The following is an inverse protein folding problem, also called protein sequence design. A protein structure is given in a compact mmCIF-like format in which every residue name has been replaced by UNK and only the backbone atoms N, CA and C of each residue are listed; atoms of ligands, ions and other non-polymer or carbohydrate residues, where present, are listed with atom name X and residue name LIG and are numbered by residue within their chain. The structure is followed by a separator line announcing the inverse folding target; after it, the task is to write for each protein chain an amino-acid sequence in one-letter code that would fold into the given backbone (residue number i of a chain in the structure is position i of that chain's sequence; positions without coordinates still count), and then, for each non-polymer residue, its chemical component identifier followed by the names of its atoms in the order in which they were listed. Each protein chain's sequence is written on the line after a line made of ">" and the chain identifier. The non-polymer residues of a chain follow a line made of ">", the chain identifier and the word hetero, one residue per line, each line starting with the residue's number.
data_IF_774935589066
#
_entry.id   IF_774935589066
#
_cell.length_a   1.000
_cell.length_b   1.000
_cell.length_c   1.000
_cell.angle_alpha   90.00
_cell.angle_beta   90.00
_cell.angle_gamma   90.00
#
_symmetry.space_group_name_H-M   'P 1'
#
loop_
_entity.id
_entity.type
_entity.pdbx_description
1 polymer ?
#
# COMPACT_ATOMS: atom_id res chain seq x y z
N UNK A 1 -1.29 -1.52 7.99
CA UNK A 1 -0.49 -0.61 6.81
C UNK A 1 -1.19 -1.05 5.74
N UNK A 2 -1.93 -0.29 4.67
CA UNK A 2 -2.52 -0.41 3.40
C UNK A 2 -1.41 -0.45 2.69
N UNK A 3 -1.11 -0.73 1.56
CA UNK A 3 -0.75 -0.78 0.48
C UNK A 3 -1.85 -1.00 -0.75
N UNK A 4 -2.25 -0.11 -1.05
CA UNK A 4 -3.53 0.20 -1.90
C UNK A 4 -3.69 -0.59 -3.20
N UNK A 5 -4.91 -1.24 -3.40
CA UNK A 5 -5.03 -2.28 -4.56
C UNK A 5 -6.20 -1.59 -5.15
N UNK A 6 -5.97 -1.20 -6.04
CA UNK A 6 -7.32 -0.24 -6.93
C UNK A 6 -6.55 -0.33 -8.59
N UNK A 7 -7.87 0.04 -9.57
CA UNK A 7 -7.53 0.26 -10.82
C UNK A 7 -7.25 1.46 -10.52
N UNK A 8 -6.45 1.74 -11.15
CA UNK A 8 -5.44 3.24 -11.52
C UNK A 8 -4.59 2.94 -12.99
N UNK A 9 -4.68 1.88 -13.85
CA UNK A 9 -4.03 2.09 -15.15
C UNK A 9 -4.55 3.32 -16.12
N UNK A 10 -3.60 3.81 -16.76
CA UNK A 10 -3.43 4.98 -17.25
C UNK A 10 -3.64 6.31 -16.87
N UNK A 11 -3.94 6.54 -15.49
CA UNK A 11 -3.78 7.63 -14.73
C UNK A 11 -2.36 7.87 -14.56
N UNK A 12 -2.37 9.12 -14.93
CA UNK A 12 -1.25 10.39 -14.61
C UNK A 12 -1.11 10.93 -12.94
N UNK A 13 -0.22 10.84 -12.41
CA UNK A 13 0.25 11.02 -10.79
C UNK A 13 0.15 12.53 -10.63
N UNK A 14 0.24 12.95 -11.57
CA UNK A 14 0.37 14.41 -11.61
C UNK A 14 -0.78 14.96 -11.98
N UNK A 15 -1.93 15.17 -10.94
CA UNK A 15 -3.07 15.56 -11.22
C UNK A 15 -3.28 17.58 -11.78
N UNK A 16 -1.90 17.47 -11.91
CA UNK A 16 -1.55 19.07 -12.55
C UNK A 16 -1.79 18.97 -14.06
N UNK A 17 -1.70 17.76 -14.31
CA UNK A 17 -1.74 17.50 -15.72
C UNK A 17 -3.38 17.52 -16.58
N UNK A 18 -4.15 17.34 -15.15
CA UNK A 18 -5.36 16.59 -15.94
C UNK A 18 -6.05 18.38 -16.20
N UNK A 19 -7.29 18.20 -17.04
CA UNK A 19 -8.02 19.36 -17.19
C UNK A 19 -9.51 19.40 -16.23
N UNK A 20 -9.83 17.97 -15.88
CA UNK A 20 -10.85 17.59 -15.27
C UNK A 20 -10.01 16.71 -13.68
N UNK A 21 -10.62 17.59 -12.93
CA UNK A 21 -9.69 17.05 -11.38
C UNK A 21 -10.39 15.36 -10.98
N UNK A 22 -9.59 14.46 -10.87
CA UNK A 22 -10.18 13.47 -10.42
C UNK A 22 -10.84 13.26 -8.78
N UNK A 23 -11.73 12.36 -8.96
CA UNK A 23 -12.97 12.46 -7.69
C UNK A 23 -11.96 12.05 -6.41
N UNK A 24 -10.87 11.26 -6.86
CA UNK A 24 -10.20 10.80 -5.36
C UNK A 24 -8.94 10.68 -5.81
N UNK A 25 -8.29 11.28 -4.16
CA UNK A 25 -6.73 12.16 -4.06
C UNK A 25 -5.60 11.31 -4.47
N UNK A 26 -4.57 11.33 -5.28
CA UNK A 26 -3.55 10.12 -5.50
C UNK A 26 -3.14 9.56 -4.63
N UNK A 27 -3.18 9.75 -3.14
CA UNK A 27 -2.82 9.05 -1.78
C UNK A 27 -3.52 7.93 -1.65
N UNK A 28 -4.85 7.79 -3.08
CA UNK A 28 -5.42 6.62 -2.62
C UNK A 28 -6.09 5.73 -3.83
N UNK A 29 -4.81 5.71 -4.58
CA UNK A 29 -4.66 4.86 -5.86
C UNK A 29 -3.81 3.73 -6.02
N UNK A 30 -3.57 3.22 -7.21
CA UNK A 30 -2.92 1.80 -6.96
C UNK A 30 -1.36 2.09 -6.38
N UNK A 31 -0.77 1.28 -5.81
CA UNK A 31 0.40 0.66 -4.91
C UNK A 31 0.77 2.18 -3.89
N UNK A 32 -0.09 3.31 -3.44
CA UNK A 32 0.26 4.14 -2.65
C UNK A 32 -0.02 3.49 -1.21
N UNK A 33 0.73 3.75 -0.58
CA UNK A 33 0.63 3.90 0.83
C UNK A 33 -0.60 4.86 1.22
N UNK A 34 -1.86 4.23 1.88
CA UNK A 34 -3.18 4.55 1.22
C UNK A 34 -3.08 6.12 2.94
N UNK A 35 -3.32 7.12 2.08
CA UNK A 35 -3.84 8.53 2.47
C UNK A 35 -2.29 8.97 2.86
N UNK A 36 -1.52 8.46 3.37
CA UNK A 36 0.03 8.47 3.58
C UNK A 36 0.88 9.40 2.37
N UNK A 37 1.26 8.17 1.60
CA UNK A 37 2.46 8.40 0.66
C UNK A 37 1.74 8.07 -0.69
N UNK A 38 1.83 8.58 -1.83
CA UNK A 38 1.53 8.46 -3.32
C UNK A 38 2.90 7.32 -4.15
N UNK A 39 2.69 6.52 -4.89
CA UNK A 39 3.37 5.54 -5.41
C UNK A 39 4.49 6.55 -6.28
N UNK A 40 5.33 6.07 -6.43
CA UNK A 40 6.55 6.74 -6.48
C UNK A 40 7.12 6.90 -7.66
N UNK A 41 6.10 5.48 -8.67
CA UNK A 41 5.83 5.47 -9.94
C UNK A 41 4.40 4.36 -10.28
N UNK A 42 3.55 5.27 -11.14
CA UNK A 42 2.44 4.39 -11.64
C UNK A 42 2.57 3.21 -12.52
N UNK A 43 2.63 2.22 -11.42
CA UNK A 43 3.19 0.81 -12.07
C UNK A 43 2.11 -0.13 -12.19
N UNK A 44 0.71 0.54 -12.51
CA UNK A 44 -0.66 -0.50 -12.60
C UNK A 44 -0.49 -0.70 -13.80
N UNK A 45 -0.55 -2.31 -14.37
CA UNK A 45 -1.15 -2.94 -15.33
C UNK A 45 -2.53 -2.50 -15.94
N UNK A 46 -2.83 -2.35 -16.84
CA UNK A 46 -4.47 -2.67 -17.26
C UNK A 46 -5.16 -3.94 -16.79
N UNK A 47 -6.80 -3.69 -15.98
CA UNK A 47 -7.70 -4.04 -16.01
C UNK A 47 -7.76 -5.66 -16.59
N UNK A 48 -8.07 -6.61 -15.33
CA UNK A 48 -7.95 -8.45 -15.52
C UNK A 48 -6.39 -8.98 -16.02
N UNK A 49 -5.43 -7.91 -16.09
CA UNK A 49 -3.94 -8.46 -15.96
C UNK A 49 -3.75 -8.68 -14.64
N UNK A 50 -3.02 -9.68 -14.11
CA UNK A 50 -2.23 -10.07 -12.75
C UNK A 50 -0.91 -8.93 -12.54
N UNK A 51 -1.54 -8.44 -11.08
CA UNK A 51 -0.27 -7.87 -10.68
C UNK A 51 0.46 -8.24 -9.69
N UNK A 52 1.61 -8.07 -10.02
CA UNK A 52 2.80 -8.52 -8.74
C UNK A 52 2.82 -7.67 -7.98
N UNK A 53 2.92 -7.99 -6.11
CA UNK A 53 3.50 -7.12 -5.40
C UNK A 53 4.59 -7.74 -4.54
N UNK A 54 6.01 -7.52 -4.53
CA UNK A 54 6.81 -7.88 -3.39
C UNK A 54 7.27 -6.71 -2.65
N UNK A 55 6.71 -7.31 -0.79
CA UNK A 55 6.66 -6.65 -0.14
C UNK A 55 7.26 -6.51 0.90
N UNK A 56 8.96 -5.94 1.39
CA UNK A 56 9.72 -6.14 2.11
C UNK A 56 8.82 -5.13 3.45
N UNK A 57 8.73 -5.92 4.41
CA UNK A 57 8.09 -5.20 5.64
C UNK A 57 9.07 -5.52 6.97
N UNK A 58 9.18 -4.47 8.29
CA UNK A 58 9.66 -4.29 9.31
C UNK A 58 8.91 -3.92 10.53
N UNK A 59 8.04 -4.93 10.95
CA UNK A 59 7.46 -4.28 12.04
C UNK A 59 7.63 -3.79 13.18
N UNK A 60 6.74 -2.90 13.24
CA UNK A 60 6.97 -1.86 14.61
C UNK A 60 7.73 -2.31 16.20
N UNK A 61 8.02 -1.63 16.81
CA UNK A 61 8.69 -2.07 17.76
C UNK A 61 8.15 -1.88 19.20
N UNK A 62 7.92 -2.25 20.37
CA UNK A 62 7.87 -2.13 21.39
C UNK A 62 8.41 -2.32 22.68
N UNK A 63 8.13 -1.60 23.70
CA UNK A 63 8.58 -1.60 25.13
C UNK A 63 7.64 -1.70 26.00
N UNK A 64 7.08 -2.86 26.20
CA UNK A 64 5.30 -3.26 26.59
C UNK A 64 4.74 -2.72 25.58
N UNK A 65 3.78 -1.82 26.46
CA UNK A 65 2.44 -0.95 25.12
C UNK A 65 3.43 0.13 24.63
N UNK A 66 4.55 0.89 24.68
CA UNK A 66 4.79 1.51 24.29
C UNK A 66 5.37 1.68 23.33
N UNK A 67 5.05 2.10 22.09
CA UNK A 67 6.02 1.91 20.88
C UNK A 67 7.31 3.10 20.69
N UNK A 68 8.35 1.80 20.58
CA UNK A 68 9.92 2.46 20.37
C UNK A 68 10.50 2.77 18.94
N UNK A 69 9.52 2.15 17.84
CA UNK A 69 10.47 2.37 16.32
C UNK A 69 9.08 1.98 15.86
N UNK A 70 8.83 3.11 14.73
CA UNK A 70 7.90 2.53 13.53
C UNK A 70 8.14 1.51 12.66
N UNK A 71 6.94 1.27 12.27
CA UNK A 71 7.03 0.08 10.79
C UNK A 71 8.10 0.85 9.56
N UNK A 72 8.58 0.16 9.33
CA UNK A 72 9.25 0.36 7.77
C UNK A 72 8.90 -0.53 5.97
N UNK A 73 8.60 0.30 5.44
CA UNK A 73 7.92 -0.79 4.25
C UNK A 73 8.92 -0.61 2.79
N UNK A 74 9.30 -1.47 2.24
CA UNK A 74 9.41 -1.63 0.47
C UNK A 74 8.39 -1.81 0.02
N UNK A 75 8.03 -1.20 -1.32
CA UNK A 75 7.23 -2.06 -2.13
C UNK A 75 7.99 -1.83 -3.90
N UNK A 76 7.87 -3.33 -4.30
CA UNK A 76 7.86 -3.24 -5.59
C UNK A 76 7.01 -3.85 -6.21
N UNK A 77 5.85 -3.11 -7.22
CA UNK A 77 4.82 -3.49 -7.87
C UNK A 77 5.05 -3.62 -9.68
N UNK A 78 4.85 -5.26 -9.96
CA UNK A 78 5.11 -5.39 -11.34
C UNK A 78 6.91 -5.27 -11.83
N UNK A 79 7.71 -6.01 -10.69
CA UNK A 79 9.01 -5.60 -10.76
C UNK A 79 10.01 -4.15 -10.65
N UNK A 80 8.80 -2.89 -10.47
CA UNK A 80 9.55 -1.77 -10.21
C UNK A 80 9.25 -1.01 -8.78
N UNK A 81 9.92 -0.53 -7.84
CA UNK A 81 10.13 -0.28 -6.65
C UNK A 81 9.58 1.38 -6.63
N UNK A 82 8.29 0.95 -5.73
CA UNK A 82 7.39 2.40 -6.27
C UNK A 82 7.50 2.97 -4.71
N UNK A 83 8.23 1.84 -3.97
CA UNK A 83 8.48 2.86 -2.01
C UNK A 83 9.69 2.29 -1.75
N UNK A 84 10.70 3.26 -1.58
CA UNK A 84 11.79 2.46 -0.85
C UNK A 84 11.86 2.98 0.89
N UNK A 85 12.05 2.15 1.62
CA UNK A 85 12.44 2.08 3.02
C UNK A 85 11.81 3.07 3.79
N UNK A 86 10.59 2.94 3.35
CA UNK A 86 9.64 4.57 4.07
C UNK A 86 9.30 3.55 4.94
N UNK A 87 8.98 4.91 6.07
CA UNK A 87 8.78 4.73 7.65
C UNK A 87 7.58 5.28 7.84
N UNK A 88 6.60 4.43 8.56
CA UNK A 88 5.21 4.35 8.51
C UNK A 88 4.86 4.55 10.08
N UNK A 89 4.48 6.07 10.07
CA UNK A 89 4.41 6.60 11.81
C UNK A 89 2.92 6.22 12.64
N UNK A 90 2.08 5.43 11.53
CA UNK A 90 0.89 5.15 12.26
C UNK A 90 0.21 3.84 11.41
N UNK A 91 -1.01 3.00 11.57
CA UNK A 91 -1.70 2.44 10.55
C UNK A 91 -2.30 3.44 9.31
N UNK A 92 -2.92 2.85 8.35
CA UNK A 92 -3.25 3.61 7.35
C UNK A 92 -4.46 2.92 7.14
N UNK A 93 -5.67 3.30 6.38
CA UNK A 93 -7.11 2.77 5.77
C UNK A 93 -8.03 2.45 7.05
N UNK A 94 -8.44 1.19 7.08
CA UNK A 94 -9.75 1.14 7.90
C UNK A 94 -9.01 0.38 8.55
N UNK A 95 -7.81 -0.11 8.88
CA UNK A 95 -7.04 -0.54 9.92
C UNK A 95 -6.18 0.56 11.01
N UNK A 96 -6.48 1.64 10.33
CA UNK A 96 -5.57 2.30 10.79
C UNK A 96 -5.79 3.15 12.44
N UNK A 97 -6.77 3.27 12.81
CA UNK A 97 -7.08 3.32 14.05
C UNK A 97 -7.37 2.11 14.75
N UNK A 98 -7.01 1.11 14.38
CA UNK A 98 -6.35 -0.11 15.94
C UNK A 98 -5.16 0.18 16.40
N UNK A 99 -5.01 -0.50 17.69
CA UNK A 99 -3.60 -0.38 18.57
C UNK A 99 -3.02 -1.07 17.51
N UNK A 100 -1.63 -0.64 17.22
CA UNK A 100 -0.50 -1.11 16.23
C UNK A 100 0.01 -2.28 17.49
N UNK A 101 0.56 -3.48 16.62
CA UNK A 101 1.13 -4.92 17.36
C UNK A 101 1.88 -4.84 16.40
N UNK A 102 3.25 -5.77 17.26
CA UNK A 102 4.31 -6.11 16.91
C UNK A 102 4.10 -7.35 15.57
N UNK A 103 3.06 -8.57 16.04
CA UNK A 103 2.84 -9.39 15.15
C UNK A 103 1.03 -9.58 14.97
N UNK A 104 0.73 -9.26 13.61
CA UNK A 104 -0.72 -9.15 13.14
C UNK A 104 -0.77 -10.20 12.04
N UNK A 105 -2.09 -10.34 11.28
CA UNK A 105 -2.43 -10.74 10.17
C UNK A 105 -1.37 -10.30 8.64
N UNK A 106 -1.61 -11.16 8.02
CA UNK A 106 -2.04 -9.77 6.20
C UNK A 106 -3.53 -9.90 6.35
N UNK A 107 -3.88 -8.64 5.61
CA UNK A 107 -5.44 -8.69 5.12
C UNK A 107 -5.19 -8.06 4.00
N UNK A 108 -6.71 -8.68 3.06
CA UNK A 108 -6.74 -8.70 2.03
C UNK A 108 -8.33 -7.87 2.13
N UNK A 109 -8.11 -6.76 1.78
CA UNK A 109 -9.29 -5.38 1.97
C UNK A 109 -10.73 -6.25 1.53
N UNK A 110 -11.90 -6.14 1.64
CA UNK A 110 -12.98 -6.43 0.72
C UNK A 110 -13.63 -4.79 0.62
N UNK A 111 -13.75 -4.19 -0.30
CA UNK A 111 -14.05 -3.13 -0.69
C UNK A 111 -15.61 -2.93 -1.40
N UNK A 112 -16.25 -4.39 -1.91
CA UNK A 112 -17.31 -4.26 -2.65
C UNK A 112 -16.88 -4.68 -4.28
N UNK A 113 -16.03 -4.49 -4.29
CA UNK A 113 -15.49 -4.32 -5.91
C UNK A 113 -14.68 -6.00 -5.73
N UNK A 114 -15.24 -6.90 -7.04
CA UNK A 114 -14.58 -8.20 -7.32
C UNK A 114 -13.00 -7.92 -7.56
N UNK A 115 -11.89 -9.04 -6.52
CA UNK A 115 -10.64 -8.91 -6.94
C UNK A 115 -10.39 -10.56 -6.71
N UNK A 116 -9.80 -11.14 -7.64
CA UNK A 116 -9.22 -11.96 -7.18
C UNK A 116 -7.28 -11.88 -6.89
N UNK A 117 -7.24 -13.25 -5.89
CA UNK A 117 -5.72 -13.01 -5.62
C UNK A 117 -5.39 -14.69 -5.76
N UNK A 118 -3.88 -14.36 -6.40
CA UNK A 118 -2.93 -15.87 -6.67
C UNK A 118 -1.91 -15.68 -5.99
N UNK A 119 -1.38 -17.16 -5.34
CA UNK A 119 0.44 -16.96 -5.53
C UNK A 119 0.75 -15.66 -4.26
N UNK A 120 0.03 -16.54 -2.97
CA UNK A 120 0.33 -15.64 -2.05
C UNK A 120 1.11 -16.40 -0.92
N UNK A 121 2.35 -15.82 -0.92
CA UNK A 121 3.10 -16.53 0.48
C UNK A 121 3.73 -15.55 1.52
N UNK A 122 4.23 -16.22 2.18
CA UNK A 122 5.38 -15.19 3.07
C UNK A 122 5.94 -15.90 4.27
N UNK A 123 7.80 -14.77 3.43
CA UNK A 123 8.76 -15.52 4.49
C UNK A 123 9.49 -15.02 5.48
N UNK A 124 9.60 -15.34 6.24
CA UNK A 124 10.05 -14.15 7.97
C UNK A 124 11.17 -14.06 7.78
N UNK A 125 11.92 -12.77 7.79
CA UNK A 125 12.86 -11.76 7.30
C UNK A 125 13.66 -12.23 8.59
#
# INVERSE_FOLDING_TARGET
>A
YETQVLDSFGLDLDINSWKEKPQSDPKQWCGCLYKFKLADTNMCFPPLTWQTYDIHFTAPRFEGDKKTKNARITVIHNGIKIHDDVELPKGTGAGGNRKEIARGPIVLQGHGNPVRYCNIWIVEK
#
